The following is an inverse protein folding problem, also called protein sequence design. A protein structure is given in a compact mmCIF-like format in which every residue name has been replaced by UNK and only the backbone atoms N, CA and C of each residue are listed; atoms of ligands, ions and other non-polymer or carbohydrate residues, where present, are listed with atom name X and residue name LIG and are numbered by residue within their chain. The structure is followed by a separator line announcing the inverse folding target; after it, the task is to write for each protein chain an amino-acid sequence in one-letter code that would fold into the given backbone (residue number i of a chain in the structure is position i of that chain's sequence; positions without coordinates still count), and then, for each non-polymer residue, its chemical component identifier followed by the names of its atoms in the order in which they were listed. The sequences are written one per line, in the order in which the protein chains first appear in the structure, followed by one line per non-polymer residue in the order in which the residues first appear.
data_IF_585228373058
#
_entry.id   IF_585228373058
#
_cell.length_a   1.000
_cell.length_b   1.000
_cell.length_c   1.000
_cell.angle_alpha   90.00
_cell.angle_beta   90.00
_cell.angle_gamma   90.00
#
_symmetry.space_group_name_H-M   'P 1'
#
loop_
_entity.id
_entity.type
_entity.pdbx_description
1 polymer ?
#
# COMPACT_ATOMS: atom_id res chain seq x y z
N UNK A 1 -21.05 -4.42 -3.21
CA UNK A 1 -20.37 -4.55 -1.94
C UNK A 1 -19.35 -4.02 -1.14
N UNK A 2 -19.68 -4.12 0.23
CA UNK A 2 -18.79 -3.13 0.79
C UNK A 2 -17.34 -4.21 1.80
N UNK A 3 -16.55 -3.39 2.14
CA UNK A 3 -15.22 -3.73 2.78
C UNK A 3 -15.50 -5.36 3.60
N UNK A 4 -14.99 -6.00 3.28
CA UNK A 4 -14.95 -7.69 3.98
C UNK A 4 -13.88 -7.39 4.60
N UNK A 5 -13.62 -8.16 5.99
CA UNK A 5 -12.64 -8.10 6.79
C UNK A 5 -11.48 -9.50 6.74
N UNK A 6 -10.33 -9.18 6.33
CA UNK A 6 -9.39 -10.46 5.80
C UNK A 6 -8.46 -10.65 6.75
N UNK A 7 -8.21 -11.64 6.94
CA UNK A 7 -6.81 -12.45 7.85
C UNK A 7 -5.43 -11.29 7.38
N UNK A 8 -4.62 -10.99 8.06
CA UNK A 8 -3.12 -10.31 7.88
C UNK A 8 -2.34 -11.80 7.75
N UNK A 9 -2.15 -11.87 6.27
CA UNK A 9 -1.72 -13.00 6.06
C UNK A 9 -1.49 -13.03 4.41
N UNK A 10 -0.51 -13.31 3.82
CA UNK A 10 0.03 -13.48 2.54
C UNK A 10 -1.32 -14.09 1.64
N UNK A 11 -1.61 -13.40 1.07
CA UNK A 11 -2.88 -13.47 -0.20
C UNK A 11 -2.19 -14.68 -1.29
N UNK A 12 -3.10 -15.78 -1.14
CA UNK A 12 -2.62 -16.79 -2.18
C UNK A 12 -3.08 -16.42 -3.49
N UNK A 13 -4.55 -15.71 -3.91
CA UNK A 13 -5.01 -15.81 -5.02
C UNK A 13 -4.17 -14.55 -5.51
N UNK A 14 -3.57 -14.47 -7.12
CA UNK A 14 -2.80 -13.52 -7.62
C UNK A 14 -3.51 -12.54 -8.04
N UNK A 15 -4.37 -12.43 -8.75
CA UNK A 15 -5.40 -11.63 -9.00
C UNK A 15 -5.86 -10.71 -7.29
N UNK A 16 -6.31 -10.89 -6.86
CA UNK A 16 -6.70 -10.63 -5.15
C UNK A 16 -6.02 -9.92 -4.36
N UNK A 17 -4.21 -10.70 -4.58
CA UNK A 17 -3.09 -9.77 -4.00
C UNK A 17 -2.75 -8.85 -4.73
N UNK A 18 -2.80 -8.63 -6.27
CA UNK A 18 -2.74 -7.47 -7.09
C UNK A 18 -3.30 -6.14 -7.12
N UNK A 19 -4.78 -6.73 -6.85
CA UNK A 19 -5.94 -5.37 -6.25
C UNK A 19 -5.48 -4.83 -5.31
N UNK A 20 -5.37 -6.10 -4.34
CA UNK A 20 -4.79 -5.55 -2.53
C UNK A 20 -3.91 -4.51 -2.38
N UNK A 21 -2.68 -5.09 -3.51
CA UNK A 21 -1.35 -4.33 -3.66
C UNK A 21 -1.39 -2.94 -3.45
N UNK A 22 -2.39 -2.91 -5.17
CA UNK A 22 -2.48 -1.26 -5.71
C UNK A 22 -3.31 -0.59 -4.79
N UNK A 23 -4.56 -1.30 -4.50
CA UNK A 23 -5.24 -0.38 -3.11
C UNK A 23 -4.31 -0.17 -1.90
N UNK A 24 -3.70 -0.69 -1.32
CA UNK A 24 -3.19 -0.66 0.31
C UNK A 24 -1.98 0.12 -0.51
N UNK A 25 -1.38 0.28 -1.42
CA UNK A 25 0.03 1.42 -2.05
C UNK A 25 -0.55 2.32 -1.75
N UNK A 26 -1.66 2.79 -2.44
CA UNK A 26 -2.21 4.23 -2.45
C UNK A 26 -2.60 4.71 -1.74
N UNK A 27 -3.16 4.09 -0.50
CA UNK A 27 -3.63 4.63 0.43
C UNK A 27 -1.98 4.56 1.75
N UNK A 28 -1.27 3.97 1.34
CA UNK A 28 -0.23 3.99 2.02
C UNK A 28 0.39 5.52 1.90
N UNK A 29 0.45 5.39 0.46
CA UNK A 29 1.53 6.92 -0.18
C UNK A 29 0.50 8.18 0.48
N UNK A 30 -0.79 8.28 0.36
CA UNK A 30 -1.70 9.28 0.84
C UNK A 30 -1.69 9.67 2.57
N UNK A 31 -1.30 8.30 3.19
CA UNK A 31 -1.04 8.38 4.56
C UNK A 31 0.26 9.11 4.71
N UNK A 32 1.51 9.01 3.95
CA UNK A 32 2.72 9.50 3.95
C UNK A 32 2.94 10.69 3.91
N UNK A 33 1.96 11.11 2.59
CA UNK A 33 1.89 12.61 2.36
C UNK A 33 1.09 13.78 3.24
N UNK A 34 -0.26 12.40 3.89
CA UNK A 34 -0.67 13.50 5.03
C UNK A 34 0.49 14.06 6.33
N UNK A 35 0.73 13.12 6.88
CA UNK A 35 1.73 13.23 7.51
C UNK A 35 2.94 14.11 7.36
N UNK A 36 3.23 14.08 6.49
CA UNK A 36 4.25 14.98 6.00
C UNK A 36 4.18 16.36 5.99
N UNK A 37 2.59 16.50 5.01
CA UNK A 37 2.13 18.13 5.56
C UNK A 37 1.35 18.25 6.89
N UNK A 38 0.91 17.41 7.89
CA UNK A 38 0.28 18.15 8.89
C UNK A 38 1.35 18.28 9.89
N UNK A 39 2.48 17.35 9.81
CA UNK A 39 3.52 17.63 11.14
C UNK A 39 4.90 18.38 10.40
N UNK A 40 5.03 19.22 9.25
CA UNK A 40 6.08 19.85 8.64
C UNK A 40 7.06 19.03 8.85
N UNK A 41 6.98 17.56 8.34
CA UNK A 41 8.24 16.85 8.25
C UNK A 41 8.27 15.92 6.95
N UNK A 42 10.02 15.62 7.10
CA UNK A 42 10.54 15.04 5.57
C UNK A 42 9.56 13.30 6.17
N UNK A 43 9.12 12.64 4.88
CA UNK A 43 8.87 11.16 5.21
C UNK A 43 9.31 10.51 3.71
N UNK A 44 9.97 9.61 4.36
CA UNK A 44 10.20 8.48 2.86
C UNK A 44 9.24 7.12 2.86
N UNK A 45 8.74 6.59 1.96
CA UNK A 45 7.93 5.25 1.85
C UNK A 45 8.72 4.74 0.39
N UNK A 46 9.31 3.57 0.89
CA UNK A 46 10.15 2.56 -0.20
C UNK A 46 9.14 0.95 -0.34
N UNK A 47 8.50 1.22 -1.72
CA UNK A 47 8.15 -0.25 -1.88
C UNK A 47 9.11 -1.18 -2.66
N UNK A 48 8.84 -2.40 -2.95
CA UNK A 48 9.22 -3.11 -3.85
C UNK A 48 8.23 -3.96 -4.42
N UNK A 49 8.21 -4.19 -5.21
CA UNK A 49 6.47 -4.98 -6.04
C UNK A 49 7.26 -6.24 -6.28
N UNK A 50 6.57 -7.62 -6.38
CA UNK A 50 7.21 -8.92 -6.85
C UNK A 50 7.62 -8.98 -7.68
N UNK A 51 8.18 -8.15 -8.71
CA UNK A 51 8.94 -8.68 -9.57
C UNK A 51 10.79 -7.76 -9.23
N UNK A 52 10.77 -7.52 -8.13
CA UNK A 52 11.97 -6.70 -7.29
C UNK A 52 12.11 -5.43 -8.04
N UNK A 53 10.99 -5.03 -8.95
CA UNK A 53 11.23 -3.51 -9.22
C UNK A 53 10.78 -1.80 -8.17
N UNK A 54 11.29 -1.28 -8.04
CA UNK A 54 10.90 0.00 -6.85
C UNK A 54 9.67 0.29 -7.72
N UNK A 55 8.64 -0.12 -6.82
CA UNK A 55 6.90 0.49 -7.39
C UNK A 55 7.00 1.81 -6.22
N UNK A 56 6.97 3.30 -7.21
CA UNK A 56 6.81 4.64 -7.43
C UNK A 56 5.21 4.44 -6.84
#
# INVERSE_FOLDING_TARGET
MGRKKIKIQRIAEDRNRSVTYLKRKAGLMKKAHELAVLTDSDVAVIVFAKNGKLAE
#
